data_IF_101562097588
#
_entry.id   IF_101562097588
#
_cell.length_a   1.000
_cell.length_b   1.000
_cell.length_c   1.000
_cell.angle_alpha   90.00
_cell.angle_beta   90.00
_cell.angle_gamma   90.00
#
_symmetry.space_group_name_H-M   'P 1'
#
loop_
_entity.id
_entity.type
_entity.pdbx_description
1 polymer ?
#
# COMPACT_ATOMS: atom_id res chain seq x y z
N UNK A 1 29.21 -34.92 27.91
CA UNK A 1 28.48 -34.93 26.81
C UNK A 1 27.31 -34.07 27.35
N UNK A 2 27.25 -32.66 27.02
CA UNK A 2 26.56 -31.18 26.73
C UNK A 2 25.29 -31.61 25.88
N UNK A 3 24.03 -32.12 26.10
CA UNK A 3 22.79 -31.87 25.43
C UNK A 3 22.37 -30.60 24.93
N UNK A 4 22.42 -30.12 23.82
CA UNK A 4 22.39 -28.49 23.41
C UNK A 4 20.71 -28.87 23.25
N UNK A 5 19.97 -28.83 23.60
CA UNK A 5 18.51 -28.38 24.11
C UNK A 5 18.06 -27.29 23.14
N UNK A 6 17.66 -27.57 21.51
CA UNK A 6 16.90 -26.12 20.33
C UNK A 6 15.89 -26.09 20.42
N UNK A 7 15.93 -25.21 21.64
CA UNK A 7 13.93 -24.42 22.08
C UNK A 7 13.84 -23.72 20.42
N UNK A 8 13.35 -24.48 19.79
CA UNK A 8 12.52 -23.92 18.88
C UNK A 8 11.49 -23.06 19.00
N UNK A 9 11.88 -22.13 19.19
CA UNK A 9 10.60 -20.72 19.45
C UNK A 9 10.00 -20.60 18.06
N UNK A 10 8.85 -20.67 18.27
CA UNK A 10 8.16 -20.84 17.08
C UNK A 10 7.38 -19.49 17.30
N UNK A 11 8.09 -19.02 16.31
CA UNK A 11 8.17 -17.07 16.28
C UNK A 11 7.06 -17.46 15.30
N UNK A 12 5.94 -16.45 16.27
CA UNK A 12 4.35 -16.65 15.32
C UNK A 12 4.83 -15.83 13.94
N UNK A 13 4.45 -16.39 12.85
CA UNK A 13 4.35 -15.76 11.73
C UNK A 13 3.20 -14.65 11.81
N UNK A 14 3.66 -13.43 11.70
CA UNK A 14 2.77 -12.56 12.02
C UNK A 14 1.96 -12.22 10.10
N UNK A 15 0.91 -13.13 10.06
CA UNK A 15 -0.50 -13.18 9.02
C UNK A 15 0.27 -11.55 7.91
N UNK A 16 0.56 -11.21 7.24
CA UNK A 16 0.67 -10.45 6.76
C UNK A 16 -0.82 -10.04 6.18
N UNK A 17 -1.26 -8.48 6.71
CA UNK A 17 -2.58 -8.56 5.78
C UNK A 17 -2.17 -8.50 4.35
N UNK A 18 -3.06 -8.91 3.47
CA UNK A 18 -3.17 -9.30 2.36
C UNK A 18 -4.69 -8.45 1.53
N UNK A 19 -4.23 -7.31 0.69
CA UNK A 19 -4.99 -6.92 -0.16
C UNK A 19 -4.83 -6.61 -1.91
N UNK A 20 -5.89 -6.71 -2.94
CA UNK A 20 -5.74 -6.57 -3.72
C UNK A 20 -6.42 -5.23 -4.15
N UNK A 21 -5.64 -5.03 -5.65
CA UNK A 21 -6.22 -3.53 -5.86
C UNK A 21 -6.38 -3.64 -7.09
N UNK A 22 -7.03 -2.66 -8.30
CA UNK A 22 -6.64 -2.92 -9.97
C UNK A 22 -5.56 -2.11 -10.07
N UNK A 23 -5.32 -0.85 -9.58
CA UNK A 23 -4.06 -0.43 -10.01
C UNK A 23 -2.79 0.36 -8.83
N UNK A 24 -1.55 0.06 -8.74
CA UNK A 24 -0.91 0.49 -7.88
C UNK A 24 -0.17 1.61 -8.83
N UNK A 25 -0.69 3.23 -8.21
CA UNK A 25 0.92 4.60 -8.34
C UNK A 25 1.24 4.78 -7.37
N UNK A 26 2.37 4.86 -8.10
CA UNK A 26 3.49 6.20 -7.77
C UNK A 26 3.49 7.50 -7.92
N UNK A 27 2.80 8.30 -7.50
CA UNK A 27 2.84 10.12 -7.20
C UNK A 27 3.64 10.60 -6.90
N UNK A 28 4.45 11.68 -7.73
CA UNK A 28 5.39 12.44 -7.04
C UNK A 28 4.40 14.25 -7.40
N UNK A 29 4.39 14.68 -6.01
CA UNK A 29 3.40 15.81 -5.91
C UNK A 29 4.44 17.04 -5.65
N UNK A 30 4.26 17.83 -6.77
CA UNK A 30 5.01 18.95 -6.90
C UNK A 30 3.99 20.27 -6.58
N UNK A 31 4.53 21.42 -5.99
CA UNK A 31 3.80 22.51 -6.11
C UNK A 31 3.75 23.49 -7.21
N UNK A 32 3.05 25.02 -7.11
CA UNK A 32 2.98 25.23 -8.44
C UNK A 32 4.49 26.56 -8.98
N UNK A 33 5.38 25.74 -8.04
CA UNK A 33 6.84 26.33 -8.03
C UNK A 33 7.96 25.18 -8.91
N UNK A 34 7.34 24.49 -9.27
CA UNK A 34 7.37 23.24 -8.96
C UNK A 34 8.36 22.49 -8.73
N UNK A 35 8.25 22.69 -7.07
CA UNK A 35 8.93 22.01 -5.93
C UNK A 35 8.44 20.97 -5.31
N UNK A 36 9.16 19.51 -5.41
CA UNK A 36 8.57 18.98 -4.83
C UNK A 36 8.02 18.52 -3.62
N UNK A 37 7.23 18.30 -3.29
CA UNK A 37 6.15 18.09 -2.42
C UNK A 37 6.34 16.78 -1.53
N UNK A 38 6.15 15.79 -2.10
CA UNK A 38 5.77 14.53 -1.83
C UNK A 38 5.99 13.07 -2.71
N UNK A 39 6.43 12.00 -2.11
CA UNK A 39 6.05 10.66 -2.90
C UNK A 39 4.97 9.97 -2.13
N UNK A 40 4.06 9.65 -2.82
CA UNK A 40 2.93 8.63 -2.38
C UNK A 40 2.87 7.34 -3.09
N UNK A 41 2.49 6.25 -2.96
CA UNK A 41 1.67 5.43 -3.60
C UNK A 41 0.05 5.44 -3.28
N UNK A 42 -0.77 5.49 -4.30
CA UNK A 42 -2.41 5.97 -4.50
C UNK A 42 -2.79 4.22 -5.00
N UNK A 43 -3.37 3.92 -4.12
CA UNK A 43 -4.52 2.30 -4.61
C UNK A 43 -5.49 2.77 -5.32
N UNK A 44 -5.31 2.50 -6.21
CA UNK A 44 -6.94 2.44 -7.05
C UNK A 44 -7.75 0.76 -7.35
N UNK A 45 -9.01 1.21 -6.65
CA UNK A 45 -10.02 0.30 -7.09
C UNK A 45 -11.16 1.14 -8.69
N UNK A 46 -11.41 0.09 -9.36
CA UNK A 46 -12.61 -0.05 -10.51
C UNK A 46 -13.84 -0.29 -9.89
N UNK A 47 -14.55 0.39 -9.80
CA UNK A 47 -15.94 0.20 -9.18
C UNK A 47 -16.86 0.74 -10.32
N UNK A 48 -17.36 -0.16 -11.38
CA UNK A 48 -18.57 -0.29 -11.99
C UNK A 48 -18.31 0.90 -13.37
N UNK A 49 -18.13 1.69 -13.40
CA UNK A 49 -17.80 2.93 -14.58
C UNK A 49 -16.81 4.16 -14.14
N UNK A 50 -16.20 3.84 -12.76
CA UNK A 50 -14.72 5.13 -12.44
C UNK A 50 -13.93 4.14 -11.38
N UNK A 51 -12.38 4.92 -11.70
CA UNK A 51 -11.76 4.53 -10.31
C UNK A 51 -11.80 5.29 -9.72
N UNK A 52 -12.01 4.53 -8.29
CA UNK A 52 -11.79 5.00 -7.02
C UNK A 52 -10.56 4.77 -6.22
N UNK A 53 -9.98 5.99 -5.11
CA UNK A 53 -8.98 5.93 -4.17
C UNK A 53 -9.85 4.93 -3.21
N UNK A 54 -9.02 3.72 -3.03
CA UNK A 54 -8.84 2.67 -1.59
C UNK A 54 -8.34 3.17 -0.29
N UNK A 55 -7.19 3.54 -1.07
CA UNK A 55 -6.29 4.22 -0.12
C UNK A 55 -5.09 5.07 -0.37
N UNK A 56 -4.23 5.64 0.05
CA UNK A 56 -2.65 6.10 -0.28
C UNK A 56 -2.05 6.28 0.96
N UNK A 57 -0.59 6.39 0.75
CA UNK A 57 0.32 6.44 1.80
C UNK A 57 1.71 6.87 1.36
N UNK A 58 2.41 7.84 2.05
CA UNK A 58 3.50 8.62 1.89
C UNK A 58 4.76 7.09 1.78
N UNK A 59 5.88 7.50 0.80
CA UNK A 59 6.76 6.24 0.51
C UNK A 59 7.88 7.17 0.92
N UNK A 60 8.02 6.10 2.69
CA UNK A 60 8.98 6.33 3.48
C UNK A 60 10.55 5.45 2.98
N UNK A 61 10.77 4.72 1.94
CA UNK A 61 11.66 3.65 1.66
C UNK A 61 11.17 2.61 0.18
N UNK A 62 12.28 2.97 -0.65
CA UNK A 62 12.58 2.07 -2.07
C UNK A 62 11.78 0.75 -1.62
N UNK A 63 11.90 0.08 -0.76
CA UNK A 63 11.19 -1.39 -0.46
C UNK A 63 9.94 -1.32 -0.29
N UNK A 64 9.24 -0.05 -0.21
CA UNK A 64 7.93 0.20 -0.46
C UNK A 64 7.23 0.20 -2.02
N UNK A 65 8.16 0.35 -2.54
CA UNK A 65 7.99 0.89 -4.34
C UNK A 65 7.55 -0.65 -4.95
N UNK A 66 6.36 -0.12 -5.95
CA UNK A 66 5.76 -1.22 -6.52
C UNK A 66 6.84 -2.29 -7.15
N UNK A 67 7.24 -3.61 -6.54
CA UNK A 67 7.84 -4.27 -7.49
C UNK A 67 7.32 -5.49 -8.43
N UNK A 68 7.44 -5.59 -9.59
CA UNK A 68 6.79 -6.66 -10.50
C UNK A 68 7.26 -8.18 -10.17
N UNK A 69 6.36 -8.92 -9.24
CA UNK A 69 6.34 -10.21 -9.27
C UNK A 69 6.03 -11.09 -10.54
N UNK A 70 7.33 -12.14 -11.35
CA UNK A 70 6.92 -12.38 -12.77
C UNK A 70 6.59 -13.64 -12.55
N UNK A 71 6.49 -14.40 -11.55
CA UNK A 71 5.40 -15.53 -11.25
C UNK A 71 4.46 -15.37 -11.06
N UNK A 72 3.70 -14.04 -10.44
CA UNK A 72 2.60 -14.34 -10.74
C UNK A 72 1.81 -13.08 -11.96
N UNK A 73 3.02 -12.27 -12.40
CA UNK A 73 2.63 -11.33 -13.36
C UNK A 73 2.10 -9.81 -12.89
N UNK A 74 2.29 -9.79 -11.48
CA UNK A 74 1.56 -8.76 -11.05
C UNK A 74 2.82 -7.88 -10.05
N UNK A 75 2.13 -6.88 -9.91
CA UNK A 75 3.07 -5.73 -8.79
C UNK A 75 2.37 -5.88 -7.83
N UNK A 76 3.78 -5.71 -6.55
CA UNK A 76 3.13 -5.95 -5.20
C UNK A 76 4.60 -4.84 -4.40
N UNK A 77 3.52 -4.23 -3.66
CA UNK A 77 4.14 -3.47 -2.58
C UNK A 77 4.27 -3.80 -1.30
N UNK A 78 4.73 -3.77 -0.46
CA UNK A 78 5.21 -4.22 1.42
C UNK A 78 5.55 -2.82 2.14
N UNK A 79 4.59 -3.25 3.43
CA UNK A 79 5.36 -2.17 4.61
C UNK A 79 4.83 -2.92 5.65
N UNK A 80 5.16 -2.08 6.60
CA UNK A 80 4.85 -2.51 8.29
C UNK A 80 4.46 -1.23 8.95
N UNK A 81 3.19 -1.83 9.31
CA UNK A 81 2.27 -0.89 9.85
C UNK A 81 2.44 -1.87 11.54
N UNK A 82 3.33 -0.93 12.47
CA UNK A 82 3.63 -0.87 14.02
C UNK A 82 3.88 -2.50 13.54
N UNK A 83 3.72 -3.91 14.30
CA UNK A 83 3.83 -4.53 14.44
C UNK A 83 3.27 -5.90 13.16
N UNK A 84 2.42 -4.90 12.26
CA UNK A 84 1.79 -5.96 10.69
C UNK A 84 2.57 -5.52 9.49
N UNK A 85 3.07 -6.26 9.43
CA UNK A 85 3.03 -6.46 7.26
C UNK A 85 1.83 -6.58 6.91
N UNK A 86 1.91 -5.89 5.92
CA UNK A 86 1.08 -4.92 4.76
C UNK A 86 1.46 -5.89 2.99
N UNK A 87 0.81 -5.98 2.39
CA UNK A 87 0.62 -6.75 1.44
C UNK A 87 -0.27 -6.36 0.65
N UNK A 88 -0.31 -5.33 -0.83
CA UNK A 88 -0.80 -5.12 -1.44
C UNK A 88 -0.46 -5.21 -3.50
N UNK A 89 -1.90 -6.22 -3.76
CA UNK A 89 -1.26 -6.49 -5.48
C UNK A 89 -2.22 -5.60 -6.32
N UNK A 90 -1.72 -5.38 -7.48
CA UNK A 90 -2.32 -5.04 -7.92
C UNK A 90 -1.81 -5.38 -9.54
N UNK A 91 -2.70 -5.94 -10.65
CA UNK A 91 -2.23 -6.31 -11.97
C UNK A 91 -1.38 -5.11 -12.86
N UNK A 92 -1.39 -3.89 -12.49
CA UNK A 92 -1.34 -2.62 -12.91
C UNK A 92 -0.38 -2.23 -12.01
N UNK A 93 0.76 -0.86 -12.64
CA UNK A 93 1.40 -0.08 -12.00
C UNK A 93 1.40 1.58 -12.94
N UNK A 94 1.04 2.73 -12.42
CA UNK A 94 1.59 3.70 -13.23
C UNK A 94 2.39 4.64 -12.64
N UNK A 95 3.14 5.53 -12.76
CA UNK A 95 3.97 6.61 -11.96
C UNK A 95 3.33 8.19 -12.58
N UNK A 96 3.80 8.63 -12.17
CA UNK A 96 2.72 10.36 -12.47
C UNK A 96 3.26 11.48 -11.59
N UNK A 97 3.55 12.59 -12.26
CA UNK A 97 3.75 13.64 -11.94
C UNK A 97 3.03 15.11 -11.85
N UNK A 98 2.56 15.46 -10.80
CA UNK A 98 1.08 16.31 -10.75
C UNK A 98 1.37 17.61 -9.81
N UNK A 99 1.05 18.88 -9.61
CA UNK A 99 0.61 19.82 -9.09
C UNK A 99 -0.13 19.99 -7.99
N UNK A 100 -1.33 18.79 -8.30
CA UNK A 100 -2.17 18.79 -7.17
C UNK A 100 -2.43 17.47 -6.64
N UNK A 101 -2.79 17.37 -5.52
CA UNK A 101 -3.04 15.89 -4.87
C UNK A 101 -4.02 15.11 -5.73
N UNK A 102 -3.97 13.81 -6.52
CA UNK A 102 -5.77 13.42 -6.64
C UNK A 102 -6.16 12.90 -5.55
N UNK A 103 -5.85 12.71 -4.21
CA UNK A 103 -6.48 12.16 -3.16
C UNK A 103 -7.26 13.39 -2.49
N UNK A 104 -6.91 14.21 -2.27
CA UNK A 104 -7.79 15.76 -1.93
C UNK A 104 -8.89 15.75 -3.13
N UNK A 105 -8.88 15.88 -4.29
CA UNK A 105 -9.43 16.19 -5.04
C UNK A 105 -10.68 14.99 -4.85
N UNK A 106 -10.46 13.66 -4.76
CA UNK A 106 -11.28 13.00 -4.67
C UNK A 106 -11.74 12.62 -3.38
N UNK A 107 -11.87 13.57 -2.46
CA UNK A 107 -11.92 13.40 -1.01
C UNK A 107 -13.33 14.77 -0.99
N UNK A 108 -13.24 15.21 -1.91
CA UNK A 108 -14.02 16.56 -2.07
C UNK A 108 -15.32 15.89 -2.97
N UNK A 109 -15.30 14.82 -3.68
CA UNK A 109 -16.20 14.00 -4.60
C UNK A 109 -16.84 12.63 -3.33
N UNK A 110 -16.00 12.83 -2.53
CA UNK A 110 -16.71 11.08 -2.37
C UNK A 110 -15.26 11.10 -0.44
N UNK A 111 -16.52 11.37 0.75
CA UNK A 111 -16.46 11.44 1.96
C UNK A 111 -15.37 10.23 2.34
N UNK A 112 -14.61 10.55 3.29
CA UNK A 112 -13.57 9.04 3.86
C UNK A 112 -14.38 8.18 3.74
N UNK A 113 -15.50 8.46 4.91
CA UNK A 113 -16.56 7.53 5.19
C UNK A 113 -17.49 6.36 4.28
N UNK A 114 -17.45 6.76 2.96
CA UNK A 114 -17.93 6.13 2.21
C UNK A 114 -16.77 5.48 1.27
N UNK A 115 -15.57 5.26 1.45
CA UNK A 115 -14.83 4.13 1.18
C UNK A 115 -14.31 3.03 1.48
N UNK A 116 -14.23 2.24 0.87
CA UNK A 116 -14.14 0.60 1.11
C UNK A 116 -12.39 0.53 1.37
N UNK A 117 -11.82 1.27 2.31
CA UNK A 117 -10.69 1.10 2.97
C UNK A 117 -9.86 -0.42 2.74
N UNK A 118 -8.68 -0.44 2.67
CA UNK A 118 -7.82 -1.03 2.74
C UNK A 118 -7.99 -2.65 3.98
N UNK A 119 -7.61 -4.11 3.97
CA UNK A 119 -8.46 -4.69 5.11
C UNK A 119 -7.69 -4.14 6.43
N UNK A 120 -8.91 -4.14 7.96
CA UNK A 120 -7.28 -3.41 9.00
C UNK A 120 -7.24 -4.59 9.06
N UNK A 121 -5.91 -3.98 10.14
CA UNK A 121 -4.95 -4.36 10.64
C UNK A 121 -5.76 -5.68 11.81
N UNK A 122 -5.23 -6.53 11.55
CA UNK A 122 -5.80 -7.55 12.97
C UNK A 122 -5.23 -7.45 13.73
N UNK A 123 -6.08 -6.87 15.12
CA UNK A 123 -5.58 -6.70 16.47
C UNK A 123 -5.72 -8.00 16.92
N UNK A 124 -4.16 -8.22 17.48
CA UNK A 124 -4.12 -9.43 18.06
C UNK A 124 -4.16 -8.85 19.96
N UNK A 125 -5.76 -9.13 20.06
CA UNK A 125 -6.33 -9.25 21.28
C UNK A 125 -5.55 -9.87 22.52
N UNK A 126 -4.69 -9.52 23.14
CA UNK A 126 -3.44 -9.76 24.45
C UNK A 126 -4.70 -9.75 25.78
#
# INVERSE_FOLDING_TARGET
MVTLLLLLTAVPLEAAAVDQVDLIEVNHLYDSQGRHVIDQLIFWDWNRDHFEIRAWRLIKAETQLPRRDWNRGQYVCYWRDMQQLRKVWAPRKRETWTTHDPEVLQRELRPIEARRELSAARKTSH
#
